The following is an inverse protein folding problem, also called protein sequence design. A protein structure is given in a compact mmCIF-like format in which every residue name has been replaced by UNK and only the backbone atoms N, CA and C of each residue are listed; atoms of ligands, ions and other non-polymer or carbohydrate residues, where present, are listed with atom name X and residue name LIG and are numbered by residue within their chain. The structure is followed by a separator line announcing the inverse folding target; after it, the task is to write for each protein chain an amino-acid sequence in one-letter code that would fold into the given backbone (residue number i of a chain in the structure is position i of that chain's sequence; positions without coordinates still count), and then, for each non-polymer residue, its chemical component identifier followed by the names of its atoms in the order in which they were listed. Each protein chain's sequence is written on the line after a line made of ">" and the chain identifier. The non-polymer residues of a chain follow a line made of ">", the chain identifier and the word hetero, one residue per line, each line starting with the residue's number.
data_IF_049921795745
#
_entry.id   IF_049921795745
#
_cell.length_a   1.000
_cell.length_b   1.000
_cell.length_c   1.000
_cell.angle_alpha   90.00
_cell.angle_beta   90.00
_cell.angle_gamma   90.00
#
_symmetry.space_group_name_H-M   'P 1'
#
loop_
_entity.id
_entity.type
_entity.pdbx_description
1 polymer ?
#
# COMPACT_ATOMS: atom_id res chain seq x y z
N UNK A 1 0.54 0.26 -32.92
CA UNK A 1 1.15 0.16 -31.84
C UNK A 1 0.76 1.84 -30.93
N UNK A 2 -0.15 1.57 -30.17
CA UNK A 2 -0.55 3.04 -29.24
C UNK A 2 -0.25 2.86 -28.06
N UNK A 3 1.23 3.32 -27.83
CA UNK A 3 2.02 3.20 -26.67
C UNK A 3 2.06 4.59 -26.34
N UNK A 4 2.71 5.24 -27.51
CA UNK A 4 3.11 6.77 -27.33
C UNK A 4 2.00 7.54 -27.16
N UNK A 5 0.91 7.01 -27.43
CA UNK A 5 -0.65 7.60 -27.42
C UNK A 5 -1.19 7.33 -26.05
N UNK A 6 -0.92 6.22 -25.02
CA UNK A 6 -1.53 5.93 -24.41
C UNK A 6 -0.72 6.30 -23.11
N UNK A 7 0.57 6.97 -23.18
CA UNK A 7 1.79 7.57 -22.03
C UNK A 7 1.67 9.22 -22.68
N UNK A 8 0.93 9.69 -23.31
CA UNK A 8 0.83 10.82 -23.71
C UNK A 8 0.59 12.12 -21.99
N UNK A 9 -0.73 11.76 -21.41
CA UNK A 9 -1.37 11.88 -20.15
C UNK A 9 -0.40 11.49 -18.83
N UNK A 10 0.63 10.63 -19.21
CA UNK A 10 1.32 10.06 -18.13
C UNK A 10 2.82 10.91 -17.65
N UNK A 11 3.23 10.76 -16.43
CA UNK A 11 4.26 11.19 -15.94
C UNK A 11 5.59 11.51 -16.74
N UNK A 12 5.78 9.75 -17.15
CA UNK A 12 7.17 9.31 -18.29
C UNK A 12 6.48 9.33 -19.54
N UNK A 13 5.51 10.23 -20.38
CA UNK A 13 5.38 10.09 -21.48
C UNK A 13 6.44 9.20 -22.78
N UNK A 14 6.81 9.01 -22.19
CA UNK A 14 7.65 8.07 -23.27
C UNK A 14 7.61 6.35 -22.79
N UNK A 15 8.20 5.76 -23.96
CA UNK A 15 8.01 4.38 -23.34
C UNK A 15 9.52 4.08 -22.66
N UNK A 16 10.01 4.58 -23.31
CA UNK A 16 11.90 4.49 -22.34
C UNK A 16 12.09 4.68 -21.64
N UNK A 17 11.38 6.06 -20.93
CA UNK A 17 11.34 6.50 -19.73
C UNK A 17 10.72 5.50 -18.55
N UNK A 18 9.81 5.21 -19.06
CA UNK A 18 9.05 3.72 -18.06
C UNK A 18 9.97 2.95 -18.53
N UNK A 19 10.36 2.16 -19.36
CA UNK A 19 11.46 1.21 -19.22
C UNK A 19 12.67 1.37 -18.24
N UNK A 20 13.23 2.40 -18.31
CA UNK A 20 14.34 2.89 -17.53
C UNK A 20 14.24 2.87 -15.73
N UNK A 21 12.95 3.62 -15.17
CA UNK A 21 12.39 3.71 -14.30
C UNK A 21 11.86 2.18 -13.63
N UNK A 22 11.41 1.00 -14.55
CA UNK A 22 10.87 -0.20 -14.23
C UNK A 22 12.48 -0.65 -13.99
N UNK A 23 13.47 -0.76 -14.76
CA UNK A 23 14.58 -0.89 -14.66
C UNK A 23 15.19 -0.75 -13.59
N UNK A 24 15.43 0.72 -12.87
CA UNK A 24 16.19 0.90 -11.96
C UNK A 24 15.22 0.77 -10.55
N UNK A 25 13.81 0.36 -10.59
CA UNK A 25 13.17 0.28 -9.58
C UNK A 25 12.99 -1.71 -9.19
N UNK A 26 13.40 -2.28 -10.53
CA UNK A 26 13.06 -3.70 -10.49
C UNK A 26 14.26 -4.56 -9.58
N UNK A 27 15.55 -3.95 -9.33
CA UNK A 27 16.76 -4.42 -7.79
C UNK A 27 16.13 -4.02 -6.66
N UNK A 28 15.66 -2.84 -6.49
CA UNK A 28 15.86 -2.79 -4.88
C UNK A 28 14.04 -3.70 -4.38
N UNK A 29 13.53 -3.51 -5.46
CA UNK A 29 12.49 -4.10 -4.81
C UNK A 29 12.31 -5.74 -4.81
N UNK A 30 12.95 -6.46 -5.80
CA UNK A 30 13.40 -7.74 -5.21
C UNK A 30 14.40 -7.79 -4.54
N UNK A 31 15.14 -7.40 -3.85
CA UNK A 31 15.90 -7.17 -2.45
C UNK A 31 15.28 -7.26 -1.48
N UNK A 32 14.28 -6.29 -1.74
CA UNK A 32 13.17 -6.06 -0.63
C UNK A 32 12.43 -7.13 -0.48
N UNK A 33 11.95 -8.04 -1.23
CA UNK A 33 11.12 -9.03 -1.32
C UNK A 33 12.08 -10.12 -1.26
N UNK A 34 13.02 -10.34 -1.15
CA UNK A 34 13.67 -11.32 -0.35
C UNK A 34 13.69 -11.10 1.10
N UNK A 35 13.96 -10.05 1.81
CA UNK A 35 14.37 -9.61 2.85
C UNK A 35 12.76 -10.03 3.77
N UNK A 36 11.42 -9.74 2.92
CA UNK A 36 10.27 -9.91 3.77
C UNK A 36 10.06 -11.45 3.61
N UNK A 37 10.82 -12.05 2.44
CA UNK A 37 10.45 -13.78 2.21
C UNK A 37 11.11 -14.29 3.44
N UNK A 38 12.29 -13.76 3.62
CA UNK A 38 12.95 -14.31 4.80
C UNK A 38 12.15 -13.93 6.26
N UNK A 39 11.55 -13.04 6.57
CA UNK A 39 11.07 -12.50 7.42
C UNK A 39 9.81 -13.95 7.58
N UNK A 40 9.21 -13.70 6.64
CA UNK A 40 7.67 -14.48 6.69
C UNK A 40 8.02 -15.98 6.93
N UNK A 41 9.32 -16.61 6.05
CA UNK A 41 9.77 -18.03 6.57
C UNK A 41 10.26 -18.05 7.88
N UNK A 42 10.93 -16.98 8.58
CA UNK A 42 10.61 -17.29 10.23
C UNK A 42 9.78 -17.20 11.07
N UNK A 43 8.10 -16.76 10.68
CA UNK A 43 7.71 -17.17 11.15
C UNK A 43 6.94 -18.40 11.03
N UNK A 44 7.16 -18.88 10.17
CA UNK A 44 6.52 -19.91 9.16
C UNK A 44 7.11 -21.51 10.16
N UNK A 45 8.74 -20.87 10.30
CA UNK A 45 9.81 -21.92 10.87
C UNK A 45 9.15 -21.59 12.07
N UNK A 46 8.78 -20.54 12.95
CA UNK A 46 8.37 -20.53 14.49
C UNK A 46 7.07 -21.34 14.52
N UNK A 47 6.36 -21.36 14.09
CA UNK A 47 4.88 -21.97 13.69
C UNK A 47 4.73 -23.46 14.03
N UNK A 48 6.48 -24.20 13.78
CA UNK A 48 6.53 -25.50 13.19
C UNK A 48 6.28 -26.02 11.95
N UNK A 49 6.25 -25.49 10.92
CA UNK A 49 5.62 -25.54 9.35
C UNK A 49 7.04 -26.17 8.97
N UNK A 50 6.89 -26.86 8.40
CA UNK A 50 7.94 -28.01 7.93
C UNK A 50 7.75 -27.53 6.20
N UNK A 51 7.69 -26.34 5.80
CA UNK A 51 7.22 -26.08 4.39
C UNK A 51 8.02 -25.16 3.83
N UNK A 52 8.75 -24.27 2.81
CA UNK A 52 8.74 -23.25 2.46
C UNK A 52 7.60 -22.54 1.83
N UNK A 53 8.17 -20.95 1.93
CA UNK A 53 7.32 -20.25 1.46
C UNK A 53 6.86 -19.95 -0.21
N UNK A 54 5.94 -20.18 -0.23
CA UNK A 54 5.03 -20.62 -1.92
C UNK A 54 4.05 -18.99 -1.91
N UNK A 55 4.09 -18.74 -3.07
CA UNK A 55 3.10 -17.29 -3.59
C UNK A 55 1.64 -17.38 -3.17
N UNK A 56 1.09 -17.96 -2.96
CA UNK A 56 0.11 -18.49 -2.65
C UNK A 56 -0.27 -18.22 -0.85
N UNK A 57 1.24 -18.39 -0.09
CA UNK A 57 1.11 -18.06 1.33
C UNK A 57 0.98 -16.97 1.52
N UNK A 58 2.11 -16.03 0.67
CA UNK A 58 2.55 -14.53 0.84
C UNK A 58 1.96 -13.65 1.66
N UNK A 59 0.38 -13.57 1.48
CA UNK A 59 -0.45 -12.75 1.64
C UNK A 59 -1.01 -12.68 3.33
N UNK A 60 -0.85 -14.07 3.52
CA UNK A 60 -1.83 -14.69 4.84
C UNK A 60 -0.59 -14.37 5.66
N UNK A 61 1.16 -14.71 5.90
CA UNK A 61 2.12 -14.47 5.96
C UNK A 61 2.85 -13.01 6.77
N UNK A 62 2.61 -12.25 5.59
CA UNK A 62 2.72 -11.20 5.47
C UNK A 62 2.17 -10.04 6.01
N UNK A 63 0.62 -10.44 6.49
CA UNK A 63 -0.17 -9.88 7.34
C UNK A 63 0.12 -10.27 8.93
N UNK A 64 0.11 -11.75 9.44
CA UNK A 64 1.13 -11.93 10.60
C UNK A 64 2.43 -11.53 10.77
N UNK A 65 3.10 -11.27 9.70
CA UNK A 65 4.65 -9.89 10.50
C UNK A 65 3.78 -8.59 10.24
N UNK A 66 3.12 -8.08 9.23
CA UNK A 66 2.31 -6.78 9.61
C UNK A 66 2.07 -6.36 11.06
N UNK A 67 0.94 -7.35 11.96
CA UNK A 67 0.39 -7.37 12.97
C UNK A 67 1.62 -7.28 13.74
N UNK A 68 2.57 -8.06 13.66
CA UNK A 68 3.44 -7.98 14.82
C UNK A 68 4.64 -6.57 14.46
N UNK A 69 5.12 -6.11 13.14
CA UNK A 69 5.86 -4.72 13.59
C UNK A 69 5.14 -3.79 13.78
N UNK A 70 3.74 -3.48 13.80
CA UNK A 70 3.13 -2.29 13.80
C UNK A 70 2.10 -2.13 14.56
N UNK A 71 1.72 -3.43 14.88
CA UNK A 71 0.54 -3.51 15.54
C UNK A 71 -1.01 -3.29 15.71
N UNK A 72 -0.92 -2.78 14.24
CA UNK A 72 -1.78 -1.94 13.45
C UNK A 72 -3.18 -2.52 13.66
N UNK A 73 -4.02 -2.72 14.06
CA UNK A 73 -5.49 -3.04 13.81
C UNK A 73 -6.13 -1.97 13.00
N UNK A 74 -6.68 -2.18 11.78
CA UNK A 74 -7.38 -1.67 10.71
C UNK A 74 -9.11 -1.10 11.12
N UNK A 75 -9.31 -2.26 11.77
CA UNK A 75 -10.82 -2.28 12.57
C UNK A 75 -10.84 -0.85 13.10
N UNK A 76 -9.82 -0.51 14.06
CA UNK A 76 -9.79 0.58 15.16
C UNK A 76 -10.03 1.81 14.04
N UNK A 77 -9.49 2.06 13.14
CA UNK A 77 -9.70 3.47 12.43
C UNK A 77 -10.95 3.29 11.33
N UNK A 78 -12.29 2.11 11.15
CA UNK A 78 -13.25 2.24 11.12
C UNK A 78 -14.04 3.69 11.64
N UNK A 79 -14.42 3.56 12.76
CA UNK A 79 -15.56 4.68 13.52
C UNK A 79 -14.52 5.86 13.06
N UNK A 80 -13.69 6.31 12.82
CA UNK A 80 -13.18 7.75 12.32
C UNK A 80 -13.61 7.93 10.70
N UNK A 81 -13.27 7.22 10.10
CA UNK A 81 -13.78 7.27 8.97
C UNK A 81 -15.29 6.99 8.63
N UNK A 82 -16.27 6.63 9.12
CA UNK A 82 -17.83 6.74 9.27
C UNK A 82 -17.81 8.01 8.37
N UNK A 83 -19.12 8.19 7.19
CA UNK A 83 -19.36 9.20 6.52
C UNK A 83 -19.74 9.90 6.71
N UNK A 84 -20.39 10.31 7.75
CA UNK A 84 -21.12 11.48 8.77
C UNK A 84 -20.03 12.34 9.61
N UNK A 85 -19.39 11.26 10.04
CA UNK A 85 -17.93 11.87 10.94
C UNK A 85 -16.55 12.54 10.25
N UNK A 86 -16.82 11.80 8.76
CA UNK A 86 -16.10 12.72 7.65
C UNK A 86 -16.31 13.85 6.96
N UNK A 87 -17.62 14.06 6.91
CA UNK A 87 -18.38 14.95 6.47
C UNK A 87 -18.22 16.36 7.34
N UNK A 88 -19.12 16.27 8.13
CA UNK A 88 -19.28 16.89 9.56
C UNK A 88 -18.00 17.62 10.11
N UNK A 89 -17.14 16.31 10.28
CA UNK A 89 -15.82 17.01 11.58
C UNK A 89 -14.97 17.20 10.51
N UNK A 90 -14.92 16.89 9.39
CA UNK A 90 -13.58 16.65 7.90
C UNK A 90 -13.82 17.98 7.04
N UNK A 91 -14.82 17.51 6.06
CA UNK A 91 -14.83 18.71 5.53
C UNK A 91 -15.79 19.53 5.31
N UNK A 92 -16.60 19.57 6.05
CA UNK A 92 -17.64 20.52 6.73
C UNK A 92 -16.53 21.58 7.63
N UNK A 93 -16.22 20.93 8.45
CA UNK A 93 -15.23 22.08 9.59
C UNK A 93 -14.12 22.35 8.83
N UNK A 94 -13.73 21.79 7.56
CA UNK A 94 -12.43 22.29 6.45
C UNK A 94 -12.69 23.29 5.69
N UNK A 95 -14.14 23.46 5.70
CA UNK A 95 -14.45 24.50 4.49
C UNK A 95 -15.47 25.84 5.40
N UNK A 96 -15.63 25.35 6.36
CA UNK A 96 -15.72 26.80 7.09
C UNK A 96 -14.75 27.31 7.59
N UNK A 97 -13.41 26.36 7.92
CA UNK A 97 -12.50 27.42 8.44
C UNK A 97 -11.47 28.08 7.26
N UNK A 98 -11.41 27.64 6.41
CA UNK A 98 -10.89 28.50 5.00
C UNK A 98 -11.95 29.31 4.34
N UNK A 99 -13.00 29.26 4.13
CA UNK A 99 -13.77 29.82 3.44
C UNK A 99 -14.88 30.67 4.12
N UNK A 100 -15.27 30.59 5.53
CA UNK A 100 -15.79 30.89 6.64
C UNK A 100 -18.04 30.78 5.97
N UNK A 101 -17.83 29.42 5.20
CA UNK A 101 -19.31 28.72 5.02
C UNK A 101 -19.77 28.08 5.87
N UNK A 102 -21.10 28.12 6.39
CA UNK A 102 -21.46 27.39 6.93
C UNK A 102 -22.89 26.10 6.43
N UNK A 103 -22.95 25.51 6.54
CA UNK A 103 -23.86 24.04 6.19
C UNK A 103 -24.81 24.09 7.02
N UNK A 104 -26.06 23.78 6.59
CA UNK A 104 -27.56 23.80 6.98
C UNK A 104 -27.98 22.40 6.99
#
# INVERSE_FOLDING_TARGET
>A
NHAAYGLENQTARTTQAVNERLASLAPPAAANAMREAADIQTIIDAEGGDFKLASWDWDFYAEIVRMERYNFDAAQLRPYFEMNNVLEKGVFFAAEKVFGITFK
#
